data_IF_102899176931
#
_entry.id   IF_102899176931
#
_cell.length_a   1.000
_cell.length_b   1.000
_cell.length_c   1.000
_cell.angle_alpha   90.00
_cell.angle_beta   90.00
_cell.angle_gamma   90.00
#
_symmetry.space_group_name_H-M   'P 1'
#
loop_
_entity.id
_entity.type
_entity.pdbx_description
1 polymer ?
#
# COMPACT_ATOMS: atom_id res chain seq x y z
N UNK A 1 4.62 -11.48 -29.86
CA UNK A 1 5.23 -11.96 -28.33
C UNK A 1 3.78 -12.36 -28.01
N UNK A 2 3.02 -13.44 -27.56
CA UNK A 2 2.46 -13.89 -26.67
C UNK A 2 2.90 -13.86 -25.46
N UNK A 3 2.24 -12.65 -24.78
CA UNK A 3 2.92 -12.36 -23.06
C UNK A 3 2.38 -13.28 -22.06
N UNK A 4 2.18 -14.58 -22.27
CA UNK A 4 1.71 -15.67 -21.77
C UNK A 4 1.73 -15.43 -20.10
N UNK A 5 0.84 -14.63 -19.25
CA UNK A 5 1.52 -14.51 -17.96
C UNK A 5 0.82 -15.47 -17.11
N UNK A 6 1.54 -16.62 -17.12
CA UNK A 6 1.80 -18.30 -16.90
C UNK A 6 1.44 -17.96 -15.29
N UNK A 7 2.16 -17.24 -14.24
CA UNK A 7 2.76 -17.50 -13.77
C UNK A 7 1.13 -16.23 -12.18
N UNK A 8 0.29 -17.07 -11.17
CA UNK A 8 -0.30 -16.09 -10.74
C UNK A 8 -0.22 -16.17 -9.66
N UNK A 9 -0.68 -15.28 -9.02
CA UNK A 9 -0.34 -14.76 -7.43
C UNK A 9 -1.52 -15.43 -6.86
N UNK A 10 -0.96 -16.72 -5.93
CA UNK A 10 -2.31 -17.33 -4.82
C UNK A 10 -3.28 -16.02 -3.59
N UNK A 11 -2.14 -14.83 -3.38
CA UNK A 11 -2.84 -13.87 -2.70
C UNK A 11 -3.82 -12.87 -2.89
N UNK A 12 -3.22 -12.49 -4.53
CA UNK A 12 -3.89 -11.84 -5.21
C UNK A 12 -4.82 -11.81 -6.81
N UNK A 13 -4.16 -13.24 -7.07
CA UNK A 13 -4.43 -12.89 -8.78
C UNK A 13 -3.73 -12.28 -9.73
N UNK A 14 -2.61 -11.49 -9.04
CA UNK A 14 -2.05 -11.10 -9.98
C UNK A 14 -1.17 -12.51 -11.04
N UNK A 15 -0.86 -11.78 -12.53
CA UNK A 15 0.01 -12.19 -13.40
C UNK A 15 1.18 -11.74 -13.58
N UNK A 16 1.71 -12.62 -14.05
CA UNK A 16 3.55 -12.61 -14.28
C UNK A 16 4.17 -13.37 -15.51
N UNK A 17 5.02 -12.41 -16.17
CA UNK A 17 4.93 -13.62 -17.71
C UNK A 17 6.75 -14.49 -16.98
N UNK A 18 6.98 -14.21 -15.94
CA UNK A 18 7.94 -14.94 -15.62
C UNK A 18 7.91 -15.22 -13.42
N UNK A 19 8.73 -16.51 -13.53
CA UNK A 19 8.34 -17.19 -12.54
C UNK A 19 9.52 -16.45 -10.87
N UNK A 20 10.27 -15.27 -11.44
CA UNK A 20 10.92 -14.35 -10.46
C UNK A 20 10.45 -13.18 -10.87
N UNK A 21 9.60 -13.02 -11.22
CA UNK A 21 9.19 -11.66 -11.23
C UNK A 21 7.83 -11.99 -9.97
N UNK A 22 6.86 -13.37 -10.36
CA UNK A 22 6.22 -13.99 -8.89
C UNK A 22 6.74 -13.76 -7.53
N UNK A 23 8.12 -14.61 -7.69
CA UNK A 23 8.57 -14.90 -6.59
C UNK A 23 9.20 -13.52 -5.67
N UNK A 24 9.96 -12.07 -6.20
CA UNK A 24 9.86 -10.67 -5.88
C UNK A 24 8.65 -10.48 -5.28
N UNK A 25 7.65 -10.09 -6.12
CA UNK A 25 6.16 -10.00 -5.93
C UNK A 25 5.26 -10.51 -4.37
N UNK A 26 5.47 -12.14 -4.76
CA UNK A 26 5.13 -12.93 -3.40
C UNK A 26 6.08 -12.18 -1.92
N UNK A 27 7.50 -11.60 -2.04
CA UNK A 27 7.87 -11.32 -0.94
C UNK A 27 7.19 -10.08 -0.52
N UNK A 28 6.56 -9.42 -0.78
CA UNK A 28 5.69 -8.18 -0.77
C UNK A 28 4.21 -8.53 0.18
N UNK A 29 3.95 -9.42 -0.04
CA UNK A 29 2.69 -10.02 0.99
C UNK A 29 3.85 -10.79 1.91
N UNK A 30 4.83 -11.84 1.89
CA UNK A 30 5.23 -11.79 3.09
C UNK A 30 6.09 -10.54 3.78
N UNK A 31 5.89 -9.60 3.51
CA UNK A 31 6.88 -8.55 4.51
C UNK A 31 5.59 -7.82 5.25
N UNK A 32 5.71 -8.58 6.39
CA UNK A 32 4.75 -8.08 7.84
C UNK A 32 4.74 -6.95 7.49
N UNK A 33 3.45 -6.30 6.94
CA UNK A 33 3.64 -4.65 7.70
C UNK A 33 2.69 -4.33 9.05
N UNK A 34 3.64 -4.76 9.74
CA UNK A 34 2.95 -4.93 11.26
C UNK A 34 2.18 -3.71 11.78
N UNK A 35 2.04 -2.32 11.04
CA UNK A 35 1.79 -1.32 11.20
C UNK A 35 0.11 -1.75 10.50
N UNK A 36 -1.15 -2.19 11.11
CA UNK A 36 -2.02 -1.94 10.35
C UNK A 36 -2.93 -0.77 10.97
N UNK A 37 -3.55 -0.12 10.10
CA UNK A 37 -4.87 0.20 10.54
C UNK A 37 -5.80 0.04 10.94
N UNK A 38 -6.25 -0.07 12.44
CA UNK A 38 -7.92 -0.27 12.62
C UNK A 38 -9.20 -0.08 12.47
N UNK A 39 -9.26 1.37 11.62
CA UNK A 39 -10.13 1.92 11.30
C UNK A 39 -10.32 0.97 9.95
N UNK A 40 -9.40 1.04 8.88
CA UNK A 40 -9.75 0.50 7.54
C UNK A 40 -8.95 -0.67 7.48
N UNK A 41 -8.32 -1.12 7.97
CA UNK A 41 -6.98 -3.13 7.69
C UNK A 41 -6.56 -2.70 6.34
N UNK A 42 -5.74 -1.03 6.50
CA UNK A 42 -4.75 -1.33 5.07
C UNK A 42 -4.00 -1.16 6.61
N UNK A 43 -2.39 -1.73 6.19
CA UNK A 43 -1.04 -2.07 6.48
C UNK A 43 0.04 -1.55 5.76
N UNK A 44 0.72 -0.82 6.79
CA UNK A 44 1.93 0.10 6.36
C UNK A 44 3.13 -0.68 6.87
N UNK A 45 4.54 -0.64 6.07
CA UNK A 45 5.65 -0.66 6.23
C UNK A 45 6.56 -0.54 7.25
N UNK A 46 6.49 0.95 7.56
CA UNK A 46 6.87 1.41 8.75
C UNK A 46 5.49 2.33 9.45
N UNK A 47 5.81 2.59 10.75
CA UNK A 47 4.85 3.26 11.22
C UNK A 47 4.33 4.60 11.80
N UNK A 48 5.84 5.62 11.08
CA UNK A 48 5.77 6.63 10.22
C UNK A 48 4.34 6.98 9.65
N UNK A 49 4.35 5.97 8.79
CA UNK A 49 3.66 5.86 7.22
C UNK A 49 2.26 5.29 8.03
N UNK A 50 2.15 5.14 8.86
CA UNK A 50 0.59 4.31 9.68
C UNK A 50 0.32 5.27 10.19
N UNK A 51 0.81 6.19 11.02
CA UNK A 51 0.41 7.55 12.16
C UNK A 51 0.13 8.53 11.24
N UNK A 52 0.97 8.69 10.27
CA UNK A 52 0.48 9.86 8.67
C UNK A 52 -0.67 9.62 8.23
N UNK A 53 -1.04 8.16 7.94
CA UNK A 53 -2.43 7.82 7.42
C UNK A 53 -3.26 7.80 8.37
N UNK A 54 -3.66 7.75 9.56
CA UNK A 54 -4.34 8.03 10.92
C UNK A 54 -5.25 9.11 10.51
N UNK A 55 -4.00 10.27 10.47
CA UNK A 55 -4.93 11.77 10.57
C UNK A 55 -5.64 11.79 9.09
N UNK A 56 -5.75 11.26 8.25
CA UNK A 56 -6.98 11.51 7.26
C UNK A 56 -8.09 10.45 7.53
N UNK A 57 -7.81 9.67 8.63
CA UNK A 57 -9.62 8.79 9.13
C UNK A 57 -9.72 10.51 10.44
N UNK A 58 -8.97 11.02 10.36
CA UNK A 58 -9.46 12.45 11.57
C UNK A 58 -9.49 13.81 11.01
N UNK A 59 -9.05 13.77 9.33
CA UNK A 59 -9.46 14.96 8.47
C UNK A 59 -8.86 16.01 9.06
N UNK A 60 -7.77 15.63 9.90
CA UNK A 60 -6.98 16.35 10.47
C UNK A 60 -6.16 16.86 8.88
N UNK A 61 -6.23 18.43 8.63
CA UNK A 61 -5.60 18.70 7.31
C UNK A 61 -4.45 19.86 8.19
N UNK A 62 -3.17 18.89 7.79
CA UNK A 62 -2.06 19.29 8.94
C UNK A 62 -1.69 20.68 7.89
N UNK A 63 -2.28 21.02 6.93
CA UNK A 63 -1.61 21.98 6.14
C UNK A 63 -2.38 22.55 5.73
N UNK A 64 -2.44 24.00 6.23
CA UNK A 64 -3.46 25.19 5.89
C UNK A 64 -2.77 26.29 5.00
N UNK A 65 -2.64 26.50 3.32
CA UNK A 65 -2.41 27.58 3.29
C UNK A 65 -3.06 28.93 3.49
N UNK A 66 -2.32 29.58 4.11
CA UNK A 66 -2.82 31.33 4.68
C UNK A 66 -3.12 31.68 3.03
N UNK A 67 -2.33 32.35 2.70
CA UNK A 67 -3.03 32.65 1.35
C UNK A 67 -4.16 32.45 0.89
N UNK A 68 -4.90 30.88 0.86
CA UNK A 68 -6.28 30.24 0.09
C UNK A 68 -7.28 30.47 1.32
N UNK A 69 -6.47 29.45 2.55
CA UNK A 69 -7.78 29.58 3.24
C UNK A 69 -7.72 27.83 3.16
N UNK A 70 -7.35 27.06 1.85
CA UNK A 70 -6.90 25.70 2.18
C UNK A 70 -6.51 24.63 2.80
N UNK A 71 -7.27 23.76 3.54
CA UNK A 71 -6.17 23.02 4.05
C UNK A 71 -6.09 21.72 3.42
N UNK A 72 -5.08 21.08 3.45
CA UNK A 72 -4.27 19.88 2.82
C UNK A 72 -3.82 18.85 3.63
#
# INVERSE_FOLDING_TARGET
>A
HTGERAYKCALCAKRFAQSSSLAEHQRLHATPRPQRCQTCGKSFRYRSNLLEHRRVHLGERVYRCERCGKSF
#
